data_IF_940058364801
#
_entry.id   IF_940058364801
#
_cell.length_a   1.000
_cell.length_b   1.000
_cell.length_c   1.000
_cell.angle_alpha   90.00
_cell.angle_beta   90.00
_cell.angle_gamma   90.00
#
_symmetry.space_group_name_H-M   'P 1'
#
loop_
_entity.id
_entity.type
_entity.pdbx_description
1 polymer ?
#
# COMPACT_ATOMS: atom_id res chain seq x y z
N UNK A 1 -3.57 -8.60 6.43
CA UNK A 1 -2.74 -8.65 8.29
C UNK A 1 -3.98 -10.15 8.33
N UNK A 2 -5.61 -10.36 8.13
CA UNK A 2 -6.23 -11.54 8.99
C UNK A 2 -5.73 -12.88 8.59
N UNK A 3 -5.62 -13.01 7.03
CA UNK A 3 -5.44 -14.07 6.54
C UNK A 3 -3.88 -14.88 7.16
N UNK A 4 -2.56 -13.45 7.64
CA UNK A 4 -1.37 -14.11 7.97
C UNK A 4 -1.76 -14.41 9.78
N UNK A 5 -2.52 -13.53 10.13
CA UNK A 5 -2.91 -13.78 11.46
C UNK A 5 -3.36 -15.40 11.77
N UNK A 6 -4.32 -15.68 11.23
CA UNK A 6 -5.24 -16.78 11.00
C UNK A 6 -4.15 -18.22 10.72
N UNK A 7 -3.58 -17.60 9.68
CA UNK A 7 -2.15 -19.17 9.67
C UNK A 7 -0.88 -18.43 10.59
N UNK A 8 -0.85 -17.75 11.52
CA UNK A 8 0.31 -17.47 12.59
C UNK A 8 1.23 -17.00 11.44
N UNK A 9 1.30 -16.47 10.09
CA UNK A 9 2.05 -16.39 9.13
C UNK A 9 3.18 -14.84 9.74
N UNK A 10 4.78 -15.15 10.16
CA UNK A 10 5.18 -13.98 9.67
C UNK A 10 5.40 -13.02 8.12
N UNK A 11 5.88 -11.88 8.15
CA UNK A 11 6.07 -11.39 7.15
C UNK A 11 6.85 -11.86 5.97
N UNK A 12 7.81 -12.23 5.94
CA UNK A 12 8.60 -13.09 5.35
C UNK A 12 7.75 -14.84 4.75
N UNK A 13 6.95 -15.29 5.61
CA UNK A 13 6.18 -16.58 5.46
C UNK A 13 5.12 -16.16 4.34
N UNK A 14 4.56 -14.68 4.54
CA UNK A 14 3.46 -14.59 3.58
C UNK A 14 3.48 -14.01 2.15
N UNK A 15 3.06 -14.89 1.54
CA UNK A 15 3.01 -14.53 -0.12
C UNK A 15 2.29 -13.69 -0.28
N UNK A 16 1.92 -12.73 0.48
CA UNK A 16 1.05 -11.06 -0.26
C UNK A 16 0.20 -11.39 -0.76
N UNK A 17 0.07 -12.37 -1.62
CA UNK A 17 -1.39 -11.96 -2.44
C UNK A 17 -2.93 -12.24 -1.79
N UNK A 18 -3.65 -11.59 -2.63
CA UNK A 18 -5.41 -10.57 -1.89
C UNK A 18 -5.96 -11.64 -3.28
N UNK A 19 -7.16 -12.20 -2.77
CA UNK A 19 -7.86 -13.42 -3.59
C UNK A 19 -6.95 -14.33 -4.23
N UNK A 20 -6.59 -14.98 -3.43
CA UNK A 20 -5.81 -16.46 -3.74
C UNK A 20 -6.73 -17.34 -4.59
N UNK A 21 -6.34 -18.29 -4.88
CA UNK A 21 -6.68 -19.34 -5.27
C UNK A 21 -8.25 -19.25 -6.28
N UNK A 22 -8.81 -18.32 -6.56
CA UNK A 22 -9.96 -18.06 -7.02
C UNK A 22 -10.61 -18.30 -8.73
N UNK A 23 -9.48 -18.28 -8.94
CA UNK A 23 -9.20 -18.50 -10.75
C UNK A 23 -9.07 -20.05 -10.96
N UNK A 24 -9.99 -20.24 -11.79
CA UNK A 24 -9.68 -21.59 -12.32
C UNK A 24 -8.18 -22.24 -12.89
N UNK A 25 -7.28 -21.55 -13.94
CA UNK A 25 -6.32 -21.26 -14.30
C UNK A 25 -5.26 -20.87 -13.22
N UNK A 26 -5.31 -21.40 -12.01
CA UNK A 26 -4.22 -20.82 -11.26
C UNK A 26 -2.33 -21.08 -11.41
N UNK A 27 -2.01 -21.79 -12.82
CA UNK A 27 -0.89 -21.04 -13.13
C UNK A 27 -0.67 -19.88 -13.63
N UNK A 28 -1.51 -19.48 -14.21
CA UNK A 28 -1.49 -17.85 -15.07
C UNK A 28 -2.09 -16.99 -14.49
N UNK A 29 -3.11 -17.27 -13.35
CA UNK A 29 -3.55 -16.27 -12.32
C UNK A 29 -4.08 -16.82 -10.87
N UNK A 30 -2.26 -16.34 -9.54
CA UNK A 30 -2.58 -17.09 -8.34
C UNK A 30 -3.51 -15.82 -7.58
N UNK A 31 -3.42 -14.94 -7.85
CA UNK A 31 -4.35 -14.49 -7.26
C UNK A 31 -5.51 -12.95 -8.06
N UNK A 32 -6.11 -12.05 -7.63
CA UNK A 32 -6.43 -11.29 -8.04
C UNK A 32 -5.36 -9.73 -8.14
N UNK A 33 -4.80 -10.06 -6.42
CA UNK A 33 -3.40 -8.66 -6.43
C UNK A 33 -2.29 -9.52 -5.82
N UNK A 34 -1.44 -8.76 -5.78
CA UNK A 34 -0.15 -8.98 -5.16
C UNK A 34 0.23 -7.56 -4.26
N UNK A 35 0.40 -7.28 -2.99
CA UNK A 35 0.59 -6.66 -2.25
C UNK A 35 2.29 -6.45 -3.11
N UNK A 36 3.32 -7.34 -2.72
CA UNK A 36 4.45 -7.28 -2.80
C UNK A 36 5.12 -6.75 -4.19
N UNK A 37 4.28 -7.04 -5.27
CA UNK A 37 4.38 -6.85 -7.00
C UNK A 37 3.44 -7.10 -7.30
N UNK A 38 3.17 -5.63 -7.30
CA UNK A 38 1.92 -4.91 -8.06
C UNK A 38 1.97 -5.32 -9.52
N UNK A 39 1.20 -5.75 -10.24
CA UNK A 39 0.39 -6.02 -11.81
C UNK A 39 1.21 -7.49 -12.13
N UNK A 40 1.75 -8.12 -11.18
CA UNK A 40 2.00 -9.50 -11.01
C UNK A 40 1.15 -10.56 -10.85
N UNK A 41 -0.17 -10.76 -10.30
CA UNK A 41 -0.82 -11.49 -9.77
C UNK A 41 -1.83 -12.46 -10.50
N UNK A 42 -1.70 -11.87 -12.21
CA UNK A 42 -1.45 -13.28 -12.68
C UNK A 42 -2.04 -12.37 -14.29
N UNK A 43 -1.49 -12.97 -15.30
CA UNK A 43 -2.02 -13.36 -16.74
C UNK A 43 -2.19 -14.08 -17.78
N UNK A 44 -3.18 -13.91 -18.64
CA UNK A 44 -3.76 -14.82 -19.10
C UNK A 44 -3.95 -14.27 -20.31
N UNK A 45 -4.00 -12.99 -20.74
CA UNK A 45 -3.36 -12.82 -21.98
C UNK A 45 -3.18 -11.18 -21.97
N UNK A 46 -2.67 -9.85 -23.10
CA UNK A 46 -2.41 -9.15 -23.11
C UNK A 46 -3.50 -7.84 -22.57
N UNK A 47 -4.37 -8.51 -23.00
CA UNK A 47 -5.97 -7.67 -22.78
C UNK A 47 -6.58 -8.25 -21.78
N UNK A 48 -6.14 -9.23 -20.60
CA UNK A 48 -6.55 -9.77 -19.61
C UNK A 48 -5.23 -10.21 -19.06
N UNK A 49 -5.14 -9.17 -17.47
CA UNK A 49 -3.55 -9.51 -17.36
C UNK A 49 -4.00 -8.20 -15.54
N UNK A 50 -3.28 -8.21 -14.93
CA UNK A 50 -2.88 -7.25 -13.72
C UNK A 50 -2.72 -5.99 -13.75
N UNK A 51 -3.36 -5.08 -14.11
CA UNK A 51 -2.96 -3.44 -14.40
C UNK A 51 -2.43 -2.92 -13.12
N UNK A 52 -2.42 -3.81 -11.91
CA UNK A 52 -1.66 -2.93 -11.23
C UNK A 52 -0.60 -2.28 -11.26
N UNK A 53 0.08 -0.89 -11.10
CA UNK A 53 0.92 -0.19 -10.89
C UNK A 53 1.25 -0.29 -8.96
N UNK A 54 2.84 -0.08 -8.99
CA UNK A 54 3.43 -0.39 -7.63
C UNK A 54 4.42 1.33 -7.54
N UNK A 55 4.28 2.23 -8.29
CA UNK A 55 5.24 3.39 -8.16
C UNK A 55 4.80 4.51 -9.09
N UNK A 56 4.68 5.61 -8.13
CA UNK A 56 3.92 6.78 -8.54
C UNK A 56 4.49 7.52 -9.75
N UNK A 57 5.39 6.88 -10.51
CA UNK A 57 6.04 7.16 -11.94
C UNK A 57 5.09 6.57 -12.74
N UNK A 58 4.87 5.83 -12.52
CA UNK A 58 3.30 5.21 -13.21
C UNK A 58 2.01 5.63 -13.43
N UNK A 59 1.59 6.56 -12.30
CA UNK A 59 0.65 6.75 -11.81
C UNK A 59 0.43 8.28 -12.86
N UNK A 60 -1.36 8.21 -13.43
CA UNK A 60 -1.32 8.87 -14.22
C UNK A 60 -2.72 9.65 -13.97
N UNK A 61 -2.80 11.01 -14.24
CA UNK A 61 -4.62 11.14 -13.36
C UNK A 61 -5.52 10.63 -14.29
N UNK A 62 -6.16 9.64 -14.00
CA UNK A 62 -7.70 8.91 -14.53
C UNK A 62 -8.77 9.88 -14.68
N UNK A 63 -10.11 10.16 -15.42
CA UNK A 63 -10.95 10.35 -15.17
C UNK A 63 -11.78 9.90 -14.03
N UNK A 64 -12.73 10.51 -13.27
CA UNK A 64 -13.50 9.92 -12.52
C UNK A 64 -15.16 9.35 -12.94
N UNK A 65 -15.01 8.17 -13.46
CA UNK A 65 -15.74 7.70 -14.89
C UNK A 65 -15.91 5.69 -13.67
N UNK A 66 -17.04 5.48 -14.21
CA UNK A 66 -16.74 3.81 -14.43
C UNK A 66 -15.45 3.16 -15.20
N UNK A 67 -15.70 4.07 -16.21
CA UNK A 67 -14.63 3.48 -17.95
C UNK A 67 -13.19 3.31 -17.21
N UNK A 68 -12.92 4.15 -16.28
CA UNK A 68 -11.58 4.88 -16.30
C UNK A 68 -11.22 4.36 -14.59
N UNK A 69 -12.33 3.36 -13.82
CA UNK A 69 -11.92 2.49 -12.60
C UNK A 69 -11.84 3.55 -11.63
N UNK A 70 -13.32 4.65 -12.07
CA UNK A 70 -13.56 5.74 -10.76
C UNK A 70 -12.34 6.78 -10.31
N UNK A 71 -11.33 6.85 -11.49
CA UNK A 71 -10.09 7.28 -11.67
C UNK A 71 -8.96 6.37 -10.85
N UNK A 72 -9.00 4.69 -11.36
CA UNK A 72 -8.35 4.18 -11.22
C UNK A 72 -7.63 3.48 -9.73
N UNK A 73 -9.15 3.66 -9.14
CA UNK A 73 -8.80 3.07 -7.77
C UNK A 73 -8.38 1.93 -7.21
N UNK A 74 -8.95 0.76 -8.30
CA UNK A 74 -7.97 -0.48 -8.07
C UNK A 74 -7.05 -0.30 -8.96
N UNK A 75 -6.26 0.05 -9.59
CA UNK A 75 -4.83 0.37 -10.63
C UNK A 75 -4.07 0.68 -9.68
N UNK A 76 -4.22 2.20 -8.64
CA UNK A 76 -3.61 2.70 -7.91
C UNK A 76 -3.06 2.22 -7.33
N UNK A 77 -4.16 1.31 -6.09
CA UNK A 77 -4.29 0.84 -4.69
C UNK A 77 -2.77 -0.36 -4.70
N UNK A 78 -2.37 -0.49 -5.99
CA UNK A 78 -0.84 -1.18 -5.77
C UNK A 78 -0.36 -0.56 -5.07
N UNK A 79 0.03 1.33 -5.59
CA UNK A 79 1.27 1.47 -4.38
C UNK A 79 1.09 1.64 -2.82
N UNK A 80 -0.03 1.85 -2.18
CA UNK A 80 -0.14 1.96 -0.92
C UNK A 80 0.49 -0.02 -0.62
N UNK A 81 -0.44 -0.67 -1.08
CA UNK A 81 0.09 -2.41 -0.54
C UNK A 81 1.17 -2.02 -0.87
N UNK A 82 1.90 -1.52 -1.67
CA UNK A 82 3.72 -1.97 -1.80
C UNK A 82 4.41 -1.32 -0.54
N UNK A 83 4.01 -0.12 -0.54
CA UNK A 83 4.30 -0.03 0.38
C UNK A 83 4.26 0.16 1.76
N UNK A 84 2.60 -0.35 2.26
CA UNK A 84 3.00 -1.27 3.60
C UNK A 84 3.49 -2.88 3.52
N UNK A 85 3.83 -3.08 2.52
CA UNK A 85 4.57 -4.41 2.38
C UNK A 85 5.95 -4.79 2.37
N UNK A 86 6.57 -2.87 2.26
CA UNK A 86 8.06 -2.97 2.49
C UNK A 86 8.12 -2.23 3.71
N UNK A 87 7.38 -1.34 4.34
CA UNK A 87 7.18 -1.46 5.94
C UNK A 87 7.52 -2.94 6.55
N UNK A 88 6.19 -3.50 6.41
CA UNK A 88 5.88 -4.34 6.91
C UNK A 88 7.04 -5.37 6.72
N UNK A 89 7.70 -6.00 5.65
CA UNK A 89 9.02 -6.55 5.41
C UNK A 89 10.29 -6.08 6.61
N UNK A 90 10.13 -4.67 6.57
CA UNK A 90 11.61 -4.12 7.17
C UNK A 90 11.56 -4.03 8.44
N UNK A 91 10.75 -4.38 9.08
CA UNK A 91 9.88 -4.32 10.39
C UNK A 91 10.20 -5.93 11.15
N UNK A 92 9.97 -6.65 10.03
CA UNK A 92 10.28 -8.32 10.12
C UNK A 92 8.69 -8.36 11.58
N UNK A 93 8.94 -9.66 12.05
CA UNK A 93 8.24 -10.30 12.54
C UNK A 93 6.25 -10.21 12.30
N UNK A 94 4.87 -10.04 12.71
CA UNK A 94 3.89 -10.09 12.73
C UNK A 94 3.50 -8.76 11.99
N UNK A 95 2.81 -9.01 10.85
CA UNK A 95 2.11 -7.37 9.94
C UNK A 95 1.40 -6.83 11.21
N UNK A 96 1.01 -7.36 11.89
CA UNK A 96 -0.43 -6.90 12.38
C UNK A 96 0.28 -6.27 14.25
N UNK A 97 1.72 -6.17 14.44
CA UNK A 97 2.14 -5.90 15.39
C UNK A 97 2.59 -4.19 15.85
N UNK A 98 3.45 -3.94 14.42
CA UNK A 98 3.77 -2.50 14.10
C UNK A 98 2.51 -1.43 13.16
N UNK A 99 3.65 -2.21 11.95
CA UNK A 99 3.18 -1.97 10.47
C UNK A 99 1.53 -1.23 10.36
N UNK A 100 0.89 -2.69 11.21
CA UNK A 100 -0.86 -2.62 10.75
C UNK A 100 -1.34 -2.19 11.76
N UNK A 101 -0.59 -1.80 12.92
CA UNK A 101 -1.70 -0.39 14.12
C UNK A 101 -1.05 0.60 13.65
N UNK A 102 0.46 0.82 13.02
CA UNK A 102 0.47 2.41 12.56
C UNK A 102 -0.68 2.57 11.14
N UNK A 103 -0.84 2.06 10.47
CA UNK A 103 -1.87 1.59 9.38
C UNK A 103 -3.60 2.20 10.03
N UNK A 104 -3.56 1.35 10.54
CA UNK A 104 -4.94 1.50 11.34
C UNK A 104 -5.36 2.78 12.29
N UNK A 105 -4.28 2.97 12.67
CA UNK A 105 -4.14 4.25 13.63
C UNK A 105 -4.49 5.95 12.80
N UNK A 106 -3.54 5.75 11.77
CA UNK A 106 -3.79 6.94 10.39
C UNK A 106 -4.84 6.66 10.03
N UNK A 107 -5.86 5.82 9.68
CA UNK A 107 -6.95 5.81 9.23
C UNK A 107 -7.84 6.81 10.22
N UNK A 108 -7.81 6.84 11.35
CA UNK A 108 -8.63 7.77 12.27
C UNK A 108 -7.97 9.20 12.44
N UNK A 109 -6.63 9.63 11.97
CA UNK A 109 -6.59 11.39 11.85
C UNK A 109 -7.57 11.62 11.40
N UNK A 110 -7.82 12.39 12.15
CA UNK A 110 -8.88 13.68 11.63
C UNK A 110 -8.38 14.73 10.48
N UNK A 111 -7.26 14.77 10.27
CA UNK A 111 -6.59 15.52 9.37
C UNK A 111 -6.43 15.13 8.43
N UNK A 112 -7.15 13.64 7.90
CA UNK A 112 -7.45 12.81 6.37
C UNK A 112 -9.01 13.32 6.50
N UNK A 113 -9.12 13.29 5.00
CA UNK A 113 -10.43 13.85 4.70
C UNK A 113 -10.96 12.85 3.89
N UNK A 114 -12.31 12.43 3.17
CA UNK A 114 -12.93 11.54 2.36
C UNK A 114 -12.19 12.20 0.48
N UNK A 115 -11.16 13.05 0.49
CA UNK A 115 -10.60 13.77 -0.63
C UNK A 115 -9.11 13.25 -0.52
N UNK A 116 -8.27 13.00 0.91
CA UNK A 116 -6.98 13.12 0.85
C UNK A 116 -6.69 12.25 0.16
N UNK A 117 -5.73 12.63 -0.56
CA UNK A 117 -4.56 12.10 -1.69
C UNK A 117 -3.52 10.87 -0.92
N UNK A 118 -2.55 10.21 -1.50
CA UNK A 118 -1.71 9.44 -1.25
C UNK A 118 -0.64 10.46 -0.23
N UNK A 119 0.01 11.49 -0.99
CA UNK A 119 1.33 12.03 0.29
C UNK A 119 0.46 12.83 1.05
N UNK A 120 -0.73 12.95 1.24
CA UNK A 120 -1.78 13.47 2.59
C UNK A 120 -1.85 12.33 3.34
N UNK A 121 -1.64 11.23 3.15
CA UNK A 121 -2.37 10.19 4.10
C UNK A 121 -0.51 8.97 4.42
N UNK A 122 0.79 9.48 3.62
CA UNK A 122 1.78 9.32 3.58
C UNK A 122 2.31 10.16 4.62
N UNK A 123 1.70 11.15 5.02
CA UNK A 123 2.49 12.30 5.89
C UNK A 123 1.83 12.17 6.59
N UNK A 124 0.50 11.74 7.33
CA UNK A 124 0.33 11.20 8.55
C UNK A 124 0.39 9.47 9.29
N UNK A 125 0.76 9.08 8.50
CA UNK A 125 1.01 7.65 8.58
C UNK A 125 2.36 7.52 9.14
N UNK A 126 3.03 8.55 8.85
CA UNK A 126 4.97 8.63 9.46
C UNK A 126 4.76 9.60 10.49
N UNK A 127 3.85 10.44 10.78
CA UNK A 127 3.66 10.88 11.94
C UNK A 127 3.09 10.12 13.04
N UNK A 128 2.09 9.14 12.79
CA UNK A 128 1.52 8.35 13.85
C UNK A 128 2.43 7.08 14.10
N UNK A 129 3.53 6.85 13.00
CA UNK A 129 4.76 6.10 13.02
C UNK A 129 5.24 6.92 14.60
N UNK A 130 5.82 7.99 14.08
CA UNK A 130 6.55 9.00 14.84
C UNK A 130 6.36 8.88 16.33
N UNK A 131 4.73 9.45 16.77
CA UNK A 131 4.28 9.25 17.79
C UNK A 131 3.71 7.98 18.41
N UNK A 132 3.89 7.12 17.80
CA UNK A 132 3.30 5.80 18.56
C UNK A 132 4.87 4.83 18.95
N UNK A 133 5.93 5.35 17.92
CA UNK A 133 7.15 4.20 17.74
C UNK A 133 8.70 4.77 17.73
N UNK A 134 8.32 6.43 17.82
CA UNK A 134 9.78 7.29 17.57
C UNK A 134 10.27 7.41 16.17
N UNK A 135 11.35 7.86 15.97
CA UNK A 135 12.42 8.34 14.80
C UNK A 135 12.71 6.76 14.26
N UNK A 136 12.86 5.91 14.79
CA UNK A 136 13.41 4.69 13.75
C UNK A 136 12.25 4.11 12.90
N UNK A 137 11.25 3.74 13.57
CA UNK A 137 10.07 3.33 13.24
C UNK A 137 9.35 4.47 11.87
N UNK A 138 9.38 5.55 12.38
CA UNK A 138 8.86 6.92 10.99
C UNK A 138 9.49 7.33 10.06
N UNK A 139 10.93 6.51 10.10
CA UNK A 139 11.87 6.61 9.26
C UNK A 139 11.78 5.45 8.48
N UNK A 140 11.37 4.06 8.83
CA UNK A 140 11.11 2.89 8.03
C UNK A 140 10.09 3.46 7.25
N UNK A 141 9.18 3.72 7.97
CA UNK A 141 7.86 4.09 7.61
C UNK A 141 7.94 5.21 6.12
N UNK A 142 8.53 6.46 6.37
CA UNK A 142 9.03 7.19 5.41
C UNK A 142 9.99 6.37 3.73
N UNK A 143 10.69 5.52 4.12
CA UNK A 143 11.58 4.94 3.11
C UNK A 143 10.64 4.18 2.57
N UNK A 144 9.50 3.40 3.36
CA UNK A 144 8.64 2.73 2.51
C UNK A 144 8.07 3.08 1.48
N UNK A 145 7.38 4.73 1.55
CA UNK A 145 6.57 5.39 1.19
C UNK A 145 7.32 6.24 -0.15
N UNK A 146 8.40 6.36 0.12
CA UNK A 146 9.96 6.82 -0.81
C UNK A 146 10.32 5.95 -2.01
N UNK A 147 10.25 4.55 -1.62
CA UNK A 147 10.17 3.36 -2.30
C UNK A 147 9.25 3.09 -3.27
N UNK A 148 8.11 3.41 -3.21
CA UNK A 148 7.24 4.00 -4.03
C UNK A 148 6.86 5.06 -4.81
N UNK A 149 8.14 6.27 -4.98
CA UNK A 149 7.90 7.34 -5.43
C UNK A 149 7.19 8.73 -4.50
N UNK A 150 7.00 8.41 -3.51
CA UNK A 150 6.58 9.90 -2.73
C UNK A 150 7.65 9.85 -1.69
N UNK A 151 8.09 11.38 -2.14
CA UNK A 151 8.83 11.97 -1.63
C UNK A 151 8.01 12.99 -0.84
N UNK A 152 9.10 13.25 0.32
CA UNK A 152 8.69 14.47 1.04
C UNK A 152 9.58 16.02 1.48
N UNK A 153 9.45 16.66 0.85
CA UNK A 153 10.14 17.76 1.01
C UNK A 153 9.87 18.79 2.29
N UNK A 154 10.80 18.94 3.37
CA UNK A 154 11.22 19.93 4.23
C UNK A 154 9.79 20.93 4.41
N UNK A 155 9.15 21.32 3.11
CA UNK A 155 8.43 22.75 3.11
C UNK A 155 6.86 22.12 2.87
N UNK A 156 6.53 20.97 2.65
CA UNK A 156 5.34 20.77 2.32
C UNK A 156 4.60 20.32 3.20
N UNK A 157 5.40 20.08 4.83
CA UNK A 157 4.65 19.81 6.45
C UNK A 157 4.54 21.06 6.79
N UNK A 158 4.81 22.10 6.70
CA UNK A 158 4.43 22.97 7.30
C UNK A 158 2.61 23.76 6.78
N UNK A 159 2.20 23.64 5.50
CA UNK A 159 1.15 23.71 4.61
C UNK A 159 0.11 22.73 4.89
N UNK A 160 0.31 21.36 5.71
CA UNK A 160 -0.49 20.24 6.08
C UNK A 160 -1.21 21.55 7.75
N UNK A 161 -1.07 22.00 8.31
CA UNK A 161 -1.53 23.06 9.16
C UNK A 161 -2.11 24.14 9.08
N UNK A 162 -2.45 24.48 7.84
CA UNK A 162 -3.33 25.97 7.66
C UNK A 162 -4.54 25.64 7.09
#
# INVERSE_FOLDING_TARGET
>A
MVKQYVKNQKVNESNWLIGENIFMNKYNAKAIRSMSNPGSAYYLSPKVKDKQVGHMKDYVHLPLDEEHDNGGVHIYSGIPNRAFYLLATALGGYSWEIAGKIWIKTLFDKRLTPQSDFLQFAIANIETAQTMYGSQIANLTQQSWEAVGLYFNRQQSLSAHK
#
